data_IF_579794975602
#
_entry.id   IF_579794975602
#
_cell.length_a   1.000
_cell.length_b   1.000
_cell.length_c   1.000
_cell.angle_alpha   90.00
_cell.angle_beta   90.00
_cell.angle_gamma   90.00
#
_symmetry.space_group_name_H-M   'P 1'
#
loop_
_entity.id
_entity.type
_entity.pdbx_description
1 polymer ?
#
# COMPACT_ATOMS: atom_id res chain seq x y z
N UNK A 1 -38.38 -43.50 -35.44
CA UNK A 1 -40.01 -43.72 -35.14
C UNK A 1 -41.16 -42.87 -34.93
N UNK A 2 -40.04 -42.11 -34.04
CA UNK A 2 -40.38 -40.67 -33.62
C UNK A 2 -40.22 -39.20 -34.20
N UNK A 3 -39.48 -39.28 -35.41
CA UNK A 3 -38.85 -38.49 -36.50
C UNK A 3 -39.97 -38.39 -37.40
N UNK A 4 -40.76 -39.40 -37.44
CA UNK A 4 -41.82 -39.42 -39.00
C UNK A 4 -43.15 -39.16 -38.32
N UNK A 5 -43.82 -38.77 -36.79
CA UNK A 5 -44.68 -38.07 -36.79
C UNK A 5 -44.60 -36.91 -37.15
N UNK A 6 -45.91 -36.09 -36.75
CA UNK A 6 -46.50 -34.87 -37.36
C UNK A 6 -45.79 -33.90 -35.57
N UNK A 7 -45.64 -32.46 -36.39
CA UNK A 7 -44.47 -31.87 -35.26
C UNK A 7 -45.64 -31.53 -34.18
N UNK A 8 -46.86 -31.53 -34.37
CA UNK A 8 -48.22 -31.23 -33.31
C UNK A 8 -47.97 -32.47 -32.14
N UNK A 9 -48.08 -33.96 -32.58
CA UNK A 9 -48.21 -34.99 -32.19
C UNK A 9 -46.84 -34.63 -31.10
N UNK A 10 -45.67 -34.78 -31.58
CA UNK A 10 -44.30 -34.11 -31.07
C UNK A 10 -44.21 -33.19 -30.17
N UNK A 11 -45.07 -32.17 -30.37
CA UNK A 11 -45.11 -31.06 -29.47
C UNK A 11 -46.13 -31.33 -28.06
N UNK A 12 -47.34 -32.55 -27.98
CA UNK A 12 -48.11 -32.71 -27.45
C UNK A 12 -46.98 -33.94 -26.33
N UNK A 13 -46.62 -34.88 -26.95
CA UNK A 13 -45.48 -35.83 -26.19
C UNK A 13 -44.64 -34.85 -25.10
N UNK A 14 -44.18 -33.98 -25.66
CA UNK A 14 -43.30 -33.46 -25.42
C UNK A 14 -43.56 -32.34 -24.07
N UNK A 15 -44.68 -31.91 -24.25
CA UNK A 15 -45.53 -31.33 -23.02
C UNK A 15 -45.90 -32.00 -21.98
N UNK A 16 -46.31 -33.00 -22.40
CA UNK A 16 -46.98 -34.40 -21.10
C UNK A 16 -45.41 -34.85 -20.40
N UNK A 17 -44.66 -34.66 -21.28
CA UNK A 17 -43.08 -35.10 -20.21
C UNK A 17 -42.60 -34.43 -19.29
N UNK A 18 -41.83 -35.34 -18.45
CA UNK A 18 -41.54 -34.41 -17.24
C UNK A 18 -39.72 -33.76 -17.44
N UNK A 19 -39.59 -32.60 -16.68
CA UNK A 19 -37.93 -32.30 -17.50
C UNK A 19 -37.02 -33.22 -18.15
N UNK A 20 -37.17 -34.04 -17.32
CA UNK A 20 -35.84 -34.96 -17.53
C UNK A 20 -36.33 -35.59 -18.90
N UNK A 21 -37.44 -35.81 -18.96
CA UNK A 21 -38.12 -36.78 -20.06
C UNK A 21 -38.05 -35.89 -21.36
N UNK A 22 -38.31 -34.48 -20.80
CA UNK A 22 -38.09 -33.54 -22.32
C UNK A 22 -36.48 -33.14 -22.72
N UNK A 23 -35.83 -33.79 -21.76
CA UNK A 23 -34.15 -33.23 -22.19
C UNK A 23 -33.68 -34.73 -22.69
N UNK A 24 -34.60 -35.55 -22.06
CA UNK A 24 -33.61 -37.44 -22.99
C UNK A 24 -34.27 -36.76 -24.78
N UNK A 25 -36.12 -36.33 -24.83
CA UNK A 25 -36.00 -36.37 -25.80
C UNK A 25 -35.50 -35.75 -26.83
N UNK A 26 -35.01 -34.28 -26.30
CA UNK A 26 -34.45 -33.06 -27.07
C UNK A 26 -32.82 -34.00 -27.26
N UNK A 27 -32.30 -34.58 -26.70
CA UNK A 27 -30.54 -34.85 -26.99
C UNK A 27 -30.96 -36.25 -27.86
N UNK A 28 -32.12 -36.53 -28.54
CA UNK A 28 -31.90 -37.95 -29.09
C UNK A 28 -31.75 -37.63 -30.29
N UNK A 29 -32.12 -36.08 -31.13
CA UNK A 29 -31.96 -35.77 -32.47
C UNK A 29 -31.54 -34.29 -32.41
N UNK A 30 -31.42 -33.80 -33.69
CA UNK A 30 -31.06 -32.11 -34.28
C UNK A 30 -32.89 -31.83 -34.20
N UNK A 31 -33.43 -32.36 -34.79
CA UNK A 31 -34.62 -32.15 -35.52
C UNK A 31 -35.46 -32.14 -34.00
N UNK A 32 -35.75 -33.42 -33.20
CA UNK A 32 -36.24 -32.95 -31.72
C UNK A 32 -35.85 -32.33 -30.83
N UNK A 33 -34.29 -31.94 -31.25
CA UNK A 33 -34.09 -30.67 -29.89
C UNK A 33 -35.06 -29.13 -30.64
N UNK A 34 -34.78 -28.97 -32.21
CA UNK A 34 -35.51 -27.37 -32.47
C UNK A 34 -36.78 -27.22 -31.83
N UNK A 35 -37.47 -28.49 -32.05
CA UNK A 35 -39.09 -29.06 -31.90
C UNK A 35 -39.42 -28.55 -29.83
N UNK A 36 -38.59 -29.65 -29.32
CA UNK A 36 -38.77 -29.65 -27.80
C UNK A 36 -38.16 -28.30 -27.34
N UNK A 37 -37.36 -27.77 -27.90
CA UNK A 37 -36.16 -26.48 -27.31
C UNK A 37 -37.00 -25.55 -26.91
N UNK A 38 -37.87 -24.89 -27.28
CA UNK A 38 -38.98 -23.95 -26.81
C UNK A 38 -40.09 -24.64 -25.45
N UNK A 39 -40.50 -25.73 -25.35
CA UNK A 39 -41.08 -26.16 -24.58
C UNK A 39 -40.06 -26.50 -23.19
N UNK A 40 -39.15 -26.97 -23.70
CA UNK A 40 -38.10 -27.62 -22.35
C UNK A 40 -37.91 -26.30 -21.55
N UNK A 41 -37.67 -25.15 -22.30
CA UNK A 41 -36.70 -23.59 -21.69
C UNK A 41 -38.49 -23.21 -21.00
N UNK A 42 -39.25 -23.08 -21.77
CA UNK A 42 -40.90 -22.55 -20.77
C UNK A 42 -41.29 -23.35 -19.87
N UNK A 43 -41.04 -25.09 -19.57
CA UNK A 43 -41.56 -25.33 -18.46
C UNK A 43 -40.12 -25.21 -17.33
N UNK A 44 -38.85 -25.08 -17.99
CA UNK A 44 -37.79 -24.37 -16.87
C UNK A 44 -38.15 -23.32 -16.10
N UNK A 45 -38.81 -22.40 -16.90
CA UNK A 45 -38.87 -21.11 -16.72
C UNK A 45 -40.42 -21.01 -15.81
N UNK A 46 -41.14 -22.20 -15.79
CA UNK A 46 -43.10 -22.27 -15.08
C UNK A 46 -42.56 -22.87 -13.67
N UNK A 47 -41.70 -23.85 -13.91
CA UNK A 47 -41.48 -25.03 -12.74
C UNK A 47 -40.17 -25.10 -12.19
N UNK A 48 -39.35 -24.50 -12.62
CA UNK A 48 -37.91 -24.62 -11.91
C UNK A 48 -37.02 -23.38 -12.04
N UNK A 49 -37.76 -22.32 -11.74
CA UNK A 49 -37.43 -20.62 -11.09
C UNK A 49 -36.01 -20.52 -12.76
N UNK A 50 -36.10 -21.40 -13.70
CA UNK A 50 -34.93 -20.74 -14.56
C UNK A 50 -33.46 -21.36 -14.31
N UNK A 51 -33.70 -22.46 -13.65
CA UNK A 51 -32.69 -23.06 -13.26
C UNK A 51 -31.53 -23.15 -14.28
N UNK A 52 -31.77 -23.34 -15.60
CA UNK A 52 -31.07 -23.55 -16.27
C UNK A 52 -30.29 -22.39 -17.21
N UNK A 53 -30.40 -21.35 -16.71
CA UNK A 53 -29.77 -20.01 -16.67
C UNK A 53 -28.43 -19.93 -15.95
N UNK A 54 -28.80 -20.58 -14.79
CA UNK A 54 -28.02 -20.71 -13.76
C UNK A 54 -26.81 -22.29 -14.02
N UNK A 55 -27.51 -22.73 -14.49
CA UNK A 55 -26.72 -23.98 -14.98
C UNK A 55 -26.13 -23.76 -16.21
N UNK A 56 -26.33 -22.53 -17.27
CA UNK A 56 -25.41 -22.44 -17.88
C UNK A 56 -24.38 -21.63 -17.59
N UNK A 57 -24.41 -20.43 -16.86
CA UNK A 57 -23.67 -19.91 -15.88
C UNK A 57 -22.45 -20.50 -15.33
N UNK A 58 -22.66 -21.37 -14.95
CA UNK A 58 -21.82 -22.21 -14.01
C UNK A 58 -21.69 -23.47 -14.60
N UNK A 59 -21.44 -24.49 -15.24
CA UNK A 59 -20.73 -25.25 -16.16
C UNK A 59 -20.69 -24.72 -17.65
N UNK A 60 -20.07 -23.69 -17.73
CA UNK A 60 -19.88 -22.85 -19.15
C UNK A 60 -18.25 -23.77 -19.68
N UNK A 61 -18.86 -24.66 -20.59
CA UNK A 61 -17.41 -25.03 -21.04
C UNK A 61 -17.17 -24.05 -22.33
N UNK A 62 -18.03 -23.81 -23.07
CA UNK A 62 -18.26 -22.99 -24.06
C UNK A 62 -18.97 -21.79 -23.30
N UNK A 63 -18.41 -20.50 -24.25
CA UNK A 63 -19.68 -19.44 -24.28
C UNK A 63 -20.41 -19.35 -24.72
N UNK A 64 -20.48 -19.39 -25.96
CA UNK A 64 -21.27 -19.84 -27.44
C UNK A 64 -22.71 -20.79 -27.05
N UNK A 65 -21.97 -21.66 -26.47
CA UNK A 65 -23.12 -22.54 -25.86
C UNK A 65 -23.71 -22.21 -24.96
N UNK A 66 -23.38 -21.53 -23.67
CA UNK A 66 -23.88 -20.43 -22.84
C UNK A 66 -25.03 -19.31 -23.28
N UNK A 67 -24.98 -18.79 -24.28
CA UNK A 67 -25.22 -17.78 -24.42
C UNK A 67 -26.72 -18.46 -25.51
N UNK A 68 -26.23 -19.29 -25.96
CA UNK A 68 -27.16 -20.07 -27.05
C UNK A 68 -28.72 -20.84 -26.09
N UNK A 69 -28.01 -21.41 -24.67
CA UNK A 69 -29.20 -21.55 -23.61
C UNK A 69 -29.67 -20.38 -22.88
N UNK A 70 -28.86 -19.12 -22.80
CA UNK A 70 -29.53 -17.93 -22.36
C UNK A 70 -30.58 -17.48 -23.19
N UNK A 71 -30.29 -17.64 -24.42
CA UNK A 71 -30.81 -16.88 -25.90
C UNK A 71 -32.56 -17.70 -25.80
N UNK A 72 -32.26 -19.74 -25.43
CA UNK A 72 -32.95 -20.09 -25.38
C UNK A 72 -34.70 -19.69 -24.45
N UNK A 73 -33.85 -19.45 -23.18
CA UNK A 73 -34.49 -19.63 -22.16
C UNK A 73 -35.36 -18.23 -22.31
N UNK A 74 -34.84 -17.41 -22.87
CA UNK A 74 -35.54 -15.82 -23.11
C UNK A 74 -36.41 -16.19 -23.81
N UNK A 75 -36.07 -16.91 -25.09
CA UNK A 75 -37.35 -16.94 -26.22
C UNK A 75 -38.61 -17.88 -25.39
N UNK A 76 -37.94 -18.73 -24.08
CA UNK A 76 -38.93 -20.24 -23.42
C UNK A 76 -39.85 -18.71 -22.47
N UNK A 77 -39.57 -17.62 -22.48
CA UNK A 77 -40.13 -16.58 -21.23
C UNK A 77 -39.36 -16.36 -19.95
N UNK A 78 -38.08 -16.16 -19.98
CA UNK A 78 -37.24 -15.90 -18.92
C UNK A 78 -37.33 -14.59 -18.49
N UNK A 79 -37.65 -14.27 -17.44
CA UNK A 79 -37.37 -12.85 -16.86
C UNK A 79 -36.28 -13.05 -16.15
N UNK A 80 -35.31 -12.62 -16.39
CA UNK A 80 -33.38 -12.72 -16.21
C UNK A 80 -33.99 -11.45 -14.48
N UNK A 81 -34.57 -10.38 -14.55
CA UNK A 81 -35.04 -9.53 -12.98
C UNK A 81 -35.08 -10.58 -12.15
N UNK A 82 -35.88 -11.29 -12.29
CA UNK A 82 -36.75 -12.16 -11.33
C UNK A 82 -36.05 -13.57 -11.50
N UNK A 83 -35.26 -13.93 -11.93
CA UNK A 83 -34.43 -15.06 -11.69
C UNK A 83 -34.04 -14.95 -10.45
N UNK A 84 -34.08 -16.11 -9.98
CA UNK A 84 -32.76 -16.61 -8.19
C UNK A 84 -32.87 -17.89 -8.53
N UNK A 85 -31.76 -18.10 -8.07
CA UNK A 85 -31.05 -19.43 -7.75
C UNK A 85 -32.10 -20.08 -6.59
N UNK A 86 -32.73 -20.73 -6.78
CA UNK A 86 -33.11 -21.20 -5.71
C UNK A 86 -32.55 -22.48 -4.81
N UNK A 87 -31.44 -22.91 -5.14
CA UNK A 87 -30.77 -23.54 -4.04
C UNK A 87 -29.97 -22.93 -3.06
N UNK A 88 -30.43 -23.55 -1.79
CA UNK A 88 -29.89 -23.47 -0.37
C UNK A 88 -28.29 -23.07 -0.66
N UNK A 89 -27.67 -24.06 -1.13
CA UNK A 89 -26.16 -24.12 -1.33
C UNK A 89 -25.86 -24.32 -3.06
N UNK A 90 -24.83 -23.26 -3.38
CA UNK A 90 -24.37 -23.23 -4.37
C UNK A 90 -23.07 -24.19 -5.11
N UNK A 91 -22.57 -25.34 -5.63
CA UNK A 91 -21.43 -25.62 -5.85
C UNK A 91 -20.05 -24.35 -5.83
N UNK A 92 -20.84 -23.38 -6.56
CA UNK A 92 -19.34 -21.79 -5.70
C UNK A 92 -19.72 -21.01 -4.84
N UNK A 93 -20.22 -21.51 -3.40
CA UNK A 93 -20.37 -21.07 -2.01
C UNK A 93 -19.38 -21.96 -1.53
N UNK A 94 -18.17 -23.11 -1.89
CA UNK A 94 -17.17 -23.87 -1.48
C UNK A 94 -16.39 -23.20 -0.65
N UNK A 95 -16.02 -21.65 -0.88
CA UNK A 95 -14.87 -21.00 -0.38
C UNK A 95 -15.22 -19.67 0.67
N UNK A 96 -17.06 -19.26 0.25
CA UNK A 96 -17.49 -17.89 1.23
C UNK A 96 -18.83 -18.59 1.76
N UNK A 97 -18.67 -18.85 3.23
CA UNK A 97 -20.03 -18.85 3.65
C UNK A 97 -20.98 -18.26 3.60
N UNK A 98 -21.02 -16.81 2.79
CA UNK A 98 -21.96 -15.79 2.67
C UNK A 98 -22.54 -16.06 1.17
N UNK A 99 -21.65 -16.60 0.39
CA UNK A 99 -22.62 -16.57 -1.28
C UNK A 99 -23.50 -16.99 -1.79
N UNK A 100 -25.04 -16.61 -0.79
CA UNK A 100 -26.09 -16.84 -2.25
C UNK A 100 -26.15 -16.37 -3.38
N UNK A 101 -25.68 -16.68 -4.72
CA UNK A 101 -25.75 -15.72 -5.87
C UNK A 101 -27.00 -15.53 -5.99
N UNK A 102 -27.98 -14.75 -5.86
CA UNK A 102 -29.31 -14.66 -6.62
C UNK A 102 -29.44 -14.05 -7.72
N UNK A 103 -28.60 -13.14 -8.34
CA UNK A 103 -28.37 -12.82 -9.58
C UNK A 103 -27.82 -13.24 -10.63
N UNK A 104 -28.20 -13.84 -12.06
CA UNK A 104 -27.39 -14.29 -13.02
C UNK A 104 -26.21 -13.34 -13.26
N UNK A 105 -26.90 -12.39 -13.30
CA UNK A 105 -25.51 -10.85 -13.65
C UNK A 105 -24.47 -10.72 -12.28
N UNK A 106 -24.57 -11.26 -10.94
CA UNK A 106 -23.78 -11.50 -10.10
C UNK A 106 -23.31 -12.51 -9.89
N UNK A 107 -23.34 -13.88 -10.82
CA UNK A 107 -23.03 -14.48 -10.95
C UNK A 107 -21.68 -14.57 -12.38
N UNK A 108 -22.81 -14.27 -13.16
CA UNK A 108 -21.70 -13.97 -14.53
C UNK A 108 -20.36 -13.08 -14.49
N UNK A 109 -20.81 -11.86 -13.25
CA UNK A 109 -19.60 -10.98 -13.23
C UNK A 109 -18.61 -11.77 -12.44
N UNK A 110 -18.44 -12.46 -11.52
CA UNK A 110 -18.16 -13.40 -10.42
C UNK A 110 -17.25 -14.19 -11.20
N UNK A 111 -17.67 -14.96 -12.23
CA UNK A 111 -16.82 -15.61 -12.93
C UNK A 111 -16.16 -15.35 -14.18
N UNK A 112 -16.35 -13.83 -14.91
CA UNK A 112 -15.53 -13.26 -15.53
C UNK A 112 -15.84 -13.29 -16.92
N UNK A 113 -17.18 -13.74 -17.11
CA UNK A 113 -18.22 -14.25 -18.50
C UNK A 113 -18.46 -12.60 -19.17
N UNK A 114 -17.71 -11.94 -19.89
CA UNK A 114 -17.57 -10.67 -20.47
C UNK A 114 -18.91 -10.61 -21.45
N UNK A 115 -18.93 -12.16 -22.12
CA UNK A 115 -19.94 -12.02 -23.33
C UNK A 115 -21.21 -12.25 -22.53
N UNK A 116 -21.71 -12.90 -21.63
CA UNK A 116 -22.47 -13.03 -20.74
C UNK A 116 -23.24 -11.96 -19.96
N UNK A 117 -22.29 -11.34 -19.42
CA UNK A 117 -22.49 -10.05 -18.80
C UNK A 117 -23.01 -9.08 -19.70
N UNK A 118 -22.66 -8.74 -20.82
CA UNK A 118 -23.46 -8.25 -22.52
C UNK A 118 -24.04 -8.26 -22.77
N UNK A 119 -24.42 -9.91 -22.96
CA UNK A 119 -26.20 -9.88 -23.44
C UNK A 119 -26.76 -9.81 -22.19
N UNK A 120 -26.49 -10.18 -20.86
CA UNK A 120 -27.66 -10.14 -19.84
C UNK A 120 -27.78 -8.61 -19.72
N UNK A 121 -27.00 -7.83 -19.84
CA UNK A 121 -27.42 -6.28 -19.26
C UNK A 121 -28.03 -5.96 -21.09
N UNK A 122 -27.43 -6.26 -21.89
CA UNK A 122 -28.62 -5.62 -23.14
C UNK A 122 -29.79 -6.45 -23.33
N UNK A 123 -30.46 -7.22 -22.46
CA UNK A 123 -31.35 -8.04 -22.06
C UNK A 123 -32.52 -7.09 -21.18
N UNK A 124 -32.05 -6.27 -20.61
CA UNK A 124 -32.55 -4.89 -20.01
C UNK A 124 -32.60 -5.23 -18.08
N UNK A 125 -31.20 -6.20 -17.81
CA UNK A 125 -30.81 -5.94 -16.14
C UNK A 125 -30.05 -4.59 -16.03
N UNK A 126 -30.74 -4.03 -14.79
CA UNK A 126 -29.85 -3.18 -13.88
C UNK A 126 -28.38 -3.48 -13.69
N UNK A 127 -27.71 -2.69 -14.46
CA UNK A 127 -26.12 -2.95 -14.13
C UNK A 127 -25.80 -2.70 -12.65
N UNK A 128 -26.72 -2.15 -11.59
CA UNK A 128 -26.22 -1.54 -10.14
C UNK A 128 -27.08 -2.80 -9.65
N UNK A 129 -28.02 -3.30 -10.33
CA UNK A 129 -29.04 -4.63 -9.46
C UNK A 129 -29.38 -3.78 -8.39
N UNK A 130 -30.09 -2.58 -8.72
CA UNK A 130 -31.22 -1.98 -7.27
C UNK A 130 -31.80 -2.79 -6.41
N UNK A 131 -32.66 -3.66 -7.04
CA UNK A 131 -34.01 -4.46 -7.14
C UNK A 131 -33.38 -5.67 -6.08
N UNK A 132 -31.67 -5.92 -5.32
CA UNK A 132 -31.23 -6.79 -4.67
C UNK A 132 -31.99 -6.34 -3.18
N UNK A 133 -32.56 -7.60 -2.64
CA UNK A 133 -33.65 -7.94 -1.99
C UNK A 133 -32.87 -8.52 -0.29
N UNK A 134 -31.50 -8.42 -0.07
CA UNK A 134 -30.83 -8.02 1.18
C UNK A 134 -29.53 -7.45 1.35
N UNK A 135 -29.35 -7.96 2.87
CA UNK A 135 -28.54 -7.00 3.84
C UNK A 135 -26.83 -7.14 3.55
N UNK A 136 -26.74 -7.55 2.56
CA UNK A 136 -24.83 -7.93 1.70
C UNK A 136 -24.47 -6.89 0.81
N UNK A 137 -25.95 -5.78 0.19
CA UNK A 137 -25.68 -4.95 -0.78
C UNK A 137 -24.41 -5.28 -2.13
N UNK A 138 -24.11 -6.39 -2.05
CA UNK A 138 -22.36 -6.44 -3.07
C UNK A 138 -23.43 -6.20 -4.52
N UNK A 139 -22.88 -5.42 -5.34
CA UNK A 139 -23.02 -5.22 -7.13
C UNK A 139 -22.26 -6.13 -7.58
N UNK A 140 -23.07 -5.88 -9.05
CA UNK A 140 -22.44 -6.98 -9.93
C UNK A 140 -20.90 -6.82 -10.08
N UNK A 141 -20.54 -5.62 -10.29
CA UNK A 141 -18.91 -4.89 -10.07
C UNK A 141 -18.66 -4.83 -8.93
N UNK A 142 -18.87 -5.61 -7.63
CA UNK A 142 -18.53 -5.78 -6.53
C UNK A 142 -17.94 -7.15 -6.96
N UNK A 143 -18.80 -7.73 -7.29
CA UNK A 143 -18.23 -9.74 -7.19
C UNK A 143 -17.25 -9.18 -8.33
N UNK A 144 -16.98 -8.79 -9.39
CA UNK A 144 -15.97 -9.03 -9.97
C UNK A 144 -14.93 -8.40 -9.53
N UNK A 145 -15.02 -7.27 -8.89
CA UNK A 145 -13.39 -6.50 -7.90
C UNK A 145 -13.04 -7.78 -7.37
N UNK A 146 -14.33 -8.49 -6.33
CA UNK A 146 -13.60 -9.40 -5.12
C UNK A 146 -13.13 -10.66 -5.51
N UNK A 147 -13.43 -11.22 -6.87
CA UNK A 147 -13.01 -12.36 -7.46
C UNK A 147 -11.91 -12.33 -8.69
N UNK A 148 -11.33 -10.68 -8.77
CA UNK A 148 -9.96 -10.36 -9.62
C UNK A 148 -10.42 -10.39 -10.98
N UNK A 149 -12.38 -10.62 -11.44
CA UNK A 149 -11.89 -10.27 -13.08
C UNK A 149 -12.23 -8.76 -13.58
N UNK A 150 -10.77 -8.28 -13.57
CA UNK A 150 -10.29 -7.24 -14.52
C UNK A 150 -11.26 -6.77 -15.76
N UNK A 151 -11.22 -7.14 -16.73
CA UNK A 151 -11.57 -6.62 -17.59
C UNK A 151 -13.55 -7.03 -17.68
N UNK A 152 -14.83 -7.76 -17.29
CA UNK A 152 -15.69 -7.81 -16.51
C UNK A 152 -15.85 -7.09 -16.04
N UNK A 153 -15.41 -6.33 -14.34
CA UNK A 153 -15.82 -4.96 -13.94
C UNK A 153 -15.55 -3.96 -15.35
N UNK A 154 -14.25 -3.80 -15.72
CA UNK A 154 -14.22 -2.76 -16.69
C UNK A 154 -14.87 -2.43 -17.77
N UNK A 155 -15.90 -4.10 -18.42
CA UNK A 155 -17.13 -3.62 -19.26
C UNK A 155 -18.00 -3.36 -18.22
N UNK A 156 -18.54 -3.63 -16.71
CA UNK A 156 -19.32 -3.52 -16.04
C UNK A 156 -19.53 -1.54 -15.92
N UNK A 157 -18.43 -1.38 -15.53
CA UNK A 157 -18.18 0.36 -15.60
C UNK A 157 -18.84 0.76 -16.78
N UNK A 158 -18.21 0.44 -17.82
CA UNK A 158 -18.56 0.95 -19.20
C UNK A 158 -19.84 1.25 -19.39
N UNK A 159 -20.47 0.10 -19.64
CA UNK A 159 -21.84 -0.02 -19.27
C UNK A 159 -22.87 0.56 -18.47
N UNK A 160 -22.04 1.48 -17.51
CA UNK A 160 -22.77 2.52 -16.74
C UNK A 160 -23.40 2.15 -15.59
N UNK A 161 -22.38 1.08 -14.51
CA UNK A 161 -22.06 0.80 -13.24
C UNK A 161 -22.14 2.30 -12.69
N UNK A 162 -22.95 3.03 -11.34
CA UNK A 162 -22.57 3.88 -10.82
C UNK A 162 -22.20 3.89 -9.54
N UNK A 163 -23.34 2.56 -8.94
CA UNK A 163 -23.30 2.39 -7.09
C UNK A 163 -21.31 1.96 -6.68
N UNK A 164 -21.07 2.22 -5.46
CA UNK A 164 -19.72 2.52 -4.90
C UNK A 164 -18.77 3.40 -5.80
N UNK A 165 -18.91 3.76 -7.18
CA UNK A 165 -17.75 4.73 -7.83
C UNK A 165 -18.07 6.20 -7.79
N UNK A 166 -18.47 6.54 -7.05
CA UNK A 166 -18.87 7.91 -6.69
C UNK A 166 -19.51 9.11 -5.27
N UNK A 167 -19.00 10.00 -4.99
CA UNK A 167 -18.74 10.03 -3.63
C UNK A 167 -20.40 10.62 -3.14
N UNK A 168 -20.68 10.64 -1.89
CA UNK A 168 -20.11 9.90 -0.85
C UNK A 168 -19.65 8.46 -0.60
N UNK A 169 -20.09 7.66 -1.27
CA UNK A 169 -19.91 6.12 -1.51
C UNK A 169 -18.89 5.40 -2.85
N UNK A 170 -17.64 5.45 -1.95
CA UNK A 170 -16.61 4.91 -3.19
C UNK A 170 -16.17 3.61 -2.57
N UNK A 171 -17.06 2.48 -1.69
CA UNK A 171 -16.48 1.37 -1.92
C UNK A 171 -16.31 0.45 -2.77
N UNK A 172 -16.53 0.75 -3.98
CA UNK A 172 -16.16 -0.50 -5.31
C UNK A 172 -14.98 0.66 -5.95
N UNK A 173 -14.25 1.78 -5.52
CA UNK A 173 -13.73 1.92 -5.65
C UNK A 173 -12.12 1.71 -4.81
N UNK A 174 -12.67 2.08 -3.85
CA UNK A 174 -11.74 1.51 -2.31
C UNK A 174 -11.22 0.08 -2.47
N UNK A 175 -12.37 -0.75 -2.87
CA UNK A 175 -12.06 -2.11 -3.47
C UNK A 175 -10.89 -2.48 -4.44
N UNK A 176 -11.35 -1.55 -5.68
CA UNK A 176 -10.41 -1.65 -6.77
C UNK A 176 -9.02 -1.78 -6.51
N UNK A 177 -9.05 -0.65 -5.67
CA UNK A 177 -7.09 -0.18 -5.21
C UNK A 177 -7.05 -1.58 -4.22
N UNK A 178 -7.52 -1.97 -3.04
CA UNK A 178 -7.35 -2.59 -2.06
C UNK A 178 -6.66 -4.27 -2.80
N UNK A 179 -7.47 -4.43 -4.20
CA UNK A 179 -7.06 -5.93 -5.06
C UNK A 179 -6.14 -5.47 -6.27
N UNK A 180 -5.99 -3.89 -6.11
CA UNK A 180 -4.50 -3.86 -7.38
C UNK A 180 -4.92 -3.78 -8.55
N UNK A 181 -6.46 -3.60 -8.85
CA UNK A 181 -7.37 -3.63 -10.41
C UNK A 181 -6.44 -2.59 -11.11
N UNK A 182 -5.22 -1.74 -11.41
CA UNK A 182 -4.87 -0.86 -12.21
C UNK A 182 -6.00 -0.59 -13.18
N UNK A 183 -5.86 -1.07 -14.05
CA UNK A 183 -6.94 -0.74 -15.36
C UNK A 183 -8.48 -0.20 -15.27
N UNK A 184 -9.13 -0.96 -14.21
CA UNK A 184 -10.47 -0.46 -13.56
C UNK A 184 -10.13 0.64 -12.98
N UNK A 185 -8.90 1.24 -12.15
CA UNK A 185 -8.84 2.67 -11.72
C UNK A 185 -8.57 3.33 -12.83
N UNK A 186 -8.22 3.53 -13.20
CA UNK A 186 -7.83 4.57 -14.71
C UNK A 186 -9.29 4.70 -15.26
N UNK A 187 -10.40 3.81 -15.27
CA UNK A 187 -11.52 3.94 -15.96
C UNK A 187 -12.13 4.77 -15.25
N UNK A 188 -12.13 4.28 -14.16
CA UNK A 188 -12.94 4.78 -12.80
C UNK A 188 -12.82 6.61 -12.63
N UNK A 189 -11.31 6.73 -12.33
CA UNK A 189 -10.93 8.06 -12.74
C UNK A 189 -11.63 8.75 -13.96
N UNK A 190 -10.77 8.74 -14.57
CA UNK A 190 -11.07 9.17 -15.92
C UNK A 190 -13.00 9.52 -16.04
N UNK A 191 -13.60 8.42 -15.89
CA UNK A 191 -14.77 8.39 -16.33
C UNK A 191 -15.85 9.24 -15.32
N UNK A 192 -15.60 8.89 -14.00
CA UNK A 192 -16.70 9.59 -12.68
C UNK A 192 -15.63 10.78 -11.91
N UNK A 193 -15.01 11.60 -12.73
CA UNK A 193 -14.02 12.58 -12.29
C UNK A 193 -13.64 12.30 -10.96
N UNK A 194 -13.70 11.02 -10.22
CA UNK A 194 -13.12 11.08 -9.21
C UNK A 194 -11.78 11.71 -8.87
N UNK A 195 -11.63 12.17 -7.54
CA UNK A 195 -10.61 12.99 -7.18
C UNK A 195 -9.31 11.86 -6.45
N UNK A 196 -8.51 11.84 -7.33
CA UNK A 196 -7.55 10.59 -6.67
C UNK A 196 -6.90 11.23 -5.47
N UNK A 197 -7.03 12.75 -4.86
CA UNK A 197 -6.08 12.81 -4.03
C UNK A 197 -7.66 13.00 -2.77
N UNK A 198 -8.97 12.47 -2.88
CA UNK A 198 -9.58 12.74 -2.10
C UNK A 198 -9.90 12.29 -0.80
N UNK A 199 -10.22 12.53 0.45
CA UNK A 199 -10.01 11.35 1.53
C UNK A 199 -11.11 10.46 1.35
N UNK A 200 -10.72 9.29 1.36
CA UNK A 200 -11.61 7.91 1.46
C UNK A 200 -12.40 7.23 2.74
N UNK A 201 -11.85 8.35 3.39
CA UNK A 201 -12.15 8.30 5.19
C UNK A 201 -11.18 7.85 6.06
N UNK A 202 -10.66 8.95 7.20
CA UNK A 202 -9.90 8.80 7.90
C UNK A 202 -8.54 9.35 7.90
N UNK A 203 -8.77 10.22 6.53
CA UNK A 203 -7.45 11.18 6.34
C UNK A 203 -6.84 9.84 5.41
N UNK A 204 -6.90 9.11 4.79
CA UNK A 204 -6.60 8.11 4.17
C UNK A 204 -6.74 8.42 2.75
N UNK A 205 -6.37 8.96 1.70
CA UNK A 205 -5.70 9.00 0.20
C UNK A 205 -5.77 7.65 -0.39
N UNK A 206 -6.54 7.20 -1.47
CA UNK A 206 -6.27 6.44 -2.49
C UNK A 206 -4.77 5.90 -2.32
N UNK A 207 -3.89 6.58 -2.90
CA UNK A 207 -2.08 6.16 -2.72
C UNK A 207 -1.84 5.67 -1.25
N UNK A 208 -2.28 6.36 0.08
CA UNK A 208 -1.89 5.63 0.95
C UNK A 208 -2.23 3.95 1.09
N UNK A 209 -3.75 4.23 0.76
CA UNK A 209 -4.35 2.89 0.83
C UNK A 209 -3.63 1.73 -0.22
N UNK A 210 -3.30 2.61 -1.48
CA UNK A 210 -2.60 1.09 -2.33
C UNK A 210 -1.39 0.56 -1.26
N UNK A 211 -0.87 1.69 -0.43
CA UNK A 211 0.46 1.51 0.06
C UNK A 211 0.55 0.44 1.25
N UNK A 212 -0.14 0.83 2.03
CA UNK A 212 -0.92 -0.25 3.16
C UNK A 212 -1.24 -1.51 2.29
N UNK A 213 -2.33 -1.70 1.24
CA UNK A 213 -2.57 -3.05 0.94
C UNK A 213 -1.05 -3.80 -0.09
N UNK A 214 0.38 -3.00 -0.09
CA UNK A 214 1.47 -3.45 -0.74
C UNK A 214 1.17 -3.77 -2.52
N UNK A 215 0.09 -2.65 -3.39
CA UNK A 215 -0.12 -2.82 -4.33
C UNK A 215 0.86 -2.08 -5.24
N UNK A 216 1.98 -2.68 -4.98
CA UNK A 216 3.17 -1.95 -6.20
C UNK A 216 2.64 -1.42 -7.30
N UNK A 217 2.00 -1.93 -8.40
CA UNK A 217 1.65 -1.42 -9.83
C UNK A 217 0.44 -0.62 -9.67
N UNK A 218 -0.14 -0.29 -8.38
CA UNK A 218 -1.07 0.75 -8.26
C UNK A 218 -0.55 1.69 -7.52
N UNK A 219 0.80 2.20 -7.31
CA UNK A 219 1.31 3.42 -6.71
C UNK A 219 1.97 4.24 -8.21
N UNK A 220 2.06 3.30 -9.20
CA UNK A 220 2.87 4.16 -10.24
C UNK A 220 1.50 4.65 -11.21
N UNK A 221 0.38 3.80 -11.39
CA UNK A 221 -0.95 4.04 -11.91
C UNK A 221 -1.28 5.65 -11.28
N UNK A 222 -1.55 5.43 -10.17
CA UNK A 222 -2.18 6.58 -9.38
C UNK A 222 -1.43 7.81 -9.18
N UNK A 223 -0.17 7.75 -9.43
CA UNK A 223 1.02 9.05 -9.70
C UNK A 223 0.60 9.28 -10.57
N UNK A 224 1.00 8.76 -12.13
CA UNK A 224 0.01 8.94 -13.31
C UNK A 224 -1.17 10.25 -13.33
N UNK A 225 -2.03 9.60 -12.14
CA UNK A 225 -3.31 9.89 -12.29
C UNK A 225 -3.45 10.98 -11.41
N UNK A 226 -2.10 11.69 -11.18
CA UNK A 226 -2.43 12.92 -10.36
C UNK A 226 -2.47 12.98 -9.19
N UNK A 227 -1.83 11.65 -8.61
CA UNK A 227 -1.79 11.31 -7.01
C UNK A 227 -0.59 12.19 -6.32
N UNK A 228 -0.85 13.09 -4.94
CA UNK A 228 0.25 13.63 -4.34
C UNK A 228 0.95 12.55 -3.34
N UNK A 229 2.08 12.66 -3.48
CA UNK A 229 2.99 11.97 -2.72
C UNK A 229 3.45 12.03 -1.39
N UNK A 230 3.89 13.42 -1.57
CA UNK A 230 4.37 14.40 0.00
C UNK A 230 3.31 13.99 1.22
N UNK A 231 1.86 14.24 0.25
CA UNK A 231 1.08 14.61 1.92
C UNK A 231 0.72 13.05 2.70
N UNK A 232 1.09 11.59 1.63
CA UNK A 232 0.89 10.66 1.74
C UNK A 232 2.49 10.07 2.45
N UNK A 233 3.36 10.56 2.13
CA UNK A 233 4.82 10.53 3.43
C UNK A 233 5.18 11.16 4.37
N UNK A 234 4.25 12.42 4.48
CA UNK A 234 4.05 13.16 6.01
C UNK A 234 3.14 12.42 6.85
N UNK A 235 2.54 11.47 6.65
CA UNK A 235 1.22 10.91 7.11
C UNK A 235 1.75 10.02 7.91
N UNK A 236 2.81 9.04 6.48
CA UNK A 236 3.59 7.62 7.06
C UNK A 236 4.88 8.10 8.07
N UNK A 237 5.27 9.52 8.18
CA UNK A 237 6.01 9.85 8.93
C UNK A 237 5.53 10.37 10.31
N UNK A 238 4.17 10.58 11.00
CA UNK A 238 3.76 10.54 11.56
C UNK A 238 3.01 9.24 12.18
N UNK A 239 3.08 8.52 10.81
CA UNK A 239 2.77 6.96 11.99
C UNK A 239 3.69 6.01 11.92
N UNK A 240 5.09 6.55 12.15
CA UNK A 240 5.82 5.71 12.23
C UNK A 240 6.46 4.73 11.48
N UNK A 241 5.65 5.04 9.92
CA UNK A 241 4.90 4.33 8.74
C UNK A 241 6.50 3.91 7.84
N UNK A 242 7.70 3.97 8.23
CA UNK A 242 9.00 4.26 7.24
C UNK A 242 9.09 3.08 6.00
N UNK A 243 8.56 2.12 6.72
CA UNK A 243 8.84 1.14 5.70
C UNK A 243 7.49 1.25 4.21
N UNK A 244 6.26 2.14 4.67
CA UNK A 244 5.22 2.04 3.63
C UNK A 244 6.14 3.52 3.02
N UNK A 245 6.92 4.39 3.49
CA UNK A 245 7.75 5.63 2.45
C UNK A 245 9.06 5.06 1.89
N UNK A 246 9.66 3.69 2.39
CA UNK A 246 10.47 3.24 1.24
C UNK A 246 9.60 2.64 0.12
N UNK A 247 8.80 1.51 0.19
CA UNK A 247 8.01 1.10 -0.71
C UNK A 247 7.32 1.99 -1.76
N UNK A 248 6.66 3.00 -1.15
CA UNK A 248 6.10 4.46 -1.95
C UNK A 248 7.41 4.60 -3.07
N UNK A 249 8.59 5.36 -2.59
CA UNK A 249 9.54 5.13 -2.86
C UNK A 249 10.23 4.13 -4.33
N UNK A 250 10.49 3.07 -3.73
CA UNK A 250 10.87 1.68 -4.66
C UNK A 250 9.93 1.71 -5.96
N UNK A 251 8.76 1.65 -5.51
CA UNK A 251 7.45 1.45 -6.64
C UNK A 251 7.45 2.65 -7.26
N UNK A 252 7.84 3.70 -7.29
CA UNK A 252 7.32 5.38 -7.54
C UNK A 252 8.42 5.94 -8.08
N UNK A 253 9.97 5.61 -7.55
CA UNK A 253 11.13 6.28 -8.02
C UNK A 253 11.22 7.19 -9.46
N UNK A 254 10.82 6.47 -10.14
CA UNK A 254 11.24 7.60 -11.64
C UNK A 254 9.89 8.57 -11.92
N UNK A 255 9.02 8.09 -11.37
CA UNK A 255 7.71 9.29 -11.45
C UNK A 255 7.41 10.39 -10.45
N UNK A 256 8.08 9.75 -8.99
CA UNK A 256 7.59 11.04 -7.84
C UNK A 256 9.39 12.15 -8.50
N UNK A 257 10.02 11.68 -9.07
CA UNK A 257 11.28 12.52 -9.51
C UNK A 257 10.52 14.30 -10.35
N UNK A 258 9.76 14.08 -11.06
CA UNK A 258 9.52 14.80 -11.81
C UNK A 258 8.39 15.74 -10.78
N UNK A 259 7.35 14.97 -9.44
CA UNK A 259 6.71 15.67 -9.25
C UNK A 259 7.01 16.78 -7.49
N UNK A 260 7.95 15.90 -7.22
CA UNK A 260 8.61 16.38 -5.94
C UNK A 260 9.26 17.87 -6.00
N UNK A 261 9.12 18.54 -5.38
CA UNK A 261 9.69 19.73 -4.74
C UNK A 261 11.11 19.89 -3.81
N UNK A 262 12.14 20.37 -3.99
CA UNK A 262 13.05 20.30 -3.66
C UNK A 262 12.75 21.02 -2.17
N UNK A 263 12.48 21.81 -1.96
CA UNK A 263 11.75 22.42 -0.44
C UNK A 263 10.91 21.24 0.09
N UNK A 264 9.66 21.04 -0.11
CA UNK A 264 9.29 20.09 0.39
C UNK A 264 9.65 19.10 0.56
N UNK A 265 10.33 18.37 -0.20
CA UNK A 265 11.35 16.81 0.51
C UNK A 265 11.58 17.13 1.51
N UNK A 266 13.16 18.87 1.41
CA UNK A 266 14.00 18.47 2.70
C UNK A 266 13.15 19.17 3.77
N UNK A 267 11.65 19.54 3.82
CA UNK A 267 10.90 19.41 5.18
C UNK A 267 10.42 17.82 5.63
N UNK A 268 10.40 17.03 4.84
CA UNK A 268 10.04 15.80 5.42
C UNK A 268 11.39 14.84 5.06
N UNK A 269 12.59 15.41 4.45
CA UNK A 269 13.87 14.64 5.45
C UNK A 269 13.85 15.23 6.61
N UNK A 270 13.71 16.35 7.06
CA UNK A 270 14.00 17.27 8.51
C UNK A 270 12.94 16.62 9.23
N UNK A 271 11.58 16.29 9.23
CA UNK A 271 10.81 15.59 9.88
C UNK A 271 10.88 14.00 10.07
N UNK A 272 11.50 13.69 9.40
CA UNK A 272 11.67 11.73 9.32
C UNK A 272 12.78 12.22 10.42
N UNK A 273 13.52 13.06 10.41
CA UNK A 273 14.80 13.14 11.10
C UNK A 273 15.21 13.31 12.35
N UNK A 274 14.09 14.27 12.77
CA UNK A 274 14.01 14.73 14.25
C UNK A 274 12.37 13.30 14.77
N UNK A 275 12.11 13.30 14.13
CA UNK A 275 11.02 12.17 14.62
C UNK A 275 11.91 10.67 15.64
N UNK A 276 11.22 11.10 17.11
CA UNK A 276 11.53 9.79 17.90
C UNK A 276 11.26 8.70 17.59
N UNK A 277 12.25 7.18 17.12
CA UNK A 277 11.76 6.29 16.69
C UNK A 277 12.21 5.23 17.39
N UNK A 278 11.67 3.95 17.64
CA UNK A 278 12.18 2.88 18.59
C UNK A 278 12.65 2.18 17.19
N UNK A 279 13.90 1.58 18.42
CA UNK A 279 14.93 0.66 17.91
C UNK A 279 14.90 -0.41 16.09
N UNK A 280 13.34 -1.09 16.78
CA UNK A 280 13.22 -1.54 14.98
C UNK A 280 12.80 -0.75 14.02
N UNK A 281 12.62 0.38 14.13
CA UNK A 281 12.35 1.12 12.93
C UNK A 281 13.53 2.19 12.94
N UNK A 282 14.32 2.10 13.32
CA UNK A 282 15.40 3.03 12.73
C UNK A 282 16.12 2.82 11.66
N UNK A 283 16.58 1.78 11.83
CA UNK A 283 16.81 0.92 10.04
C UNK A 283 16.42 1.73 8.87
N UNK A 284 14.60 1.24 9.34
CA UNK A 284 13.49 1.69 8.37
C UNK A 284 13.54 3.18 8.17
N UNK A 285 13.77 4.06 8.81
CA UNK A 285 14.24 5.32 8.90
C UNK A 285 15.13 5.64 8.36
N UNK A 286 16.56 5.80 8.75
CA UNK A 286 17.60 5.31 7.77
C UNK A 286 17.80 5.45 6.59
N UNK A 287 17.24 4.16 6.04
CA UNK A 287 17.15 3.44 4.73
C UNK A 287 16.26 5.02 3.73
N UNK A 288 14.63 5.24 4.14
CA UNK A 288 14.17 5.89 3.93
C UNK A 288 14.90 7.19 3.88
N UNK A 289 15.52 7.85 4.86
CA UNK A 289 16.37 8.99 4.57
C UNK A 289 17.47 9.07 3.49
N UNK A 290 18.13 7.84 3.60
CA UNK A 290 19.32 7.89 2.64
C UNK A 290 18.27 7.59 0.83
N UNK A 291 17.28 6.70 0.85
CA UNK A 291 16.44 7.29 -0.53
C UNK A 291 16.08 8.19 -0.85
N UNK A 292 15.59 8.88 0.00
CA UNK A 292 15.29 10.30 -0.12
C UNK A 292 16.16 11.65 -0.35
N UNK A 293 17.58 11.55 0.29
CA UNK A 293 19.00 12.13 0.10
C UNK A 293 18.94 11.79 -1.43
N UNK A 294 19.41 10.22 -1.83
CA UNK A 294 19.59 10.05 -3.24
C UNK A 294 18.36 10.79 -4.71
N UNK A 295 17.10 10.91 -3.64
CA UNK A 295 16.55 11.64 -5.30
C UNK A 295 16.76 13.26 -5.41
N UNK A 296 16.81 13.61 -4.06
CA UNK A 296 17.41 15.59 -4.48
C UNK A 296 18.76 15.17 -4.65
N UNK A 297 19.89 14.34 -4.37
CA UNK A 297 20.46 14.45 -5.58
C UNK A 297 21.39 14.32 -6.21
N UNK A 298 20.10 13.43 -7.00
CA UNK A 298 19.73 13.20 -8.38
C UNK A 298 19.25 14.28 -9.40
N UNK A 299 18.40 15.02 -8.45
CA UNK A 299 17.76 16.69 -8.90
C UNK A 299 18.83 17.18 -8.92
N UNK A 300 20.07 17.62 -7.63
CA UNK A 300 20.62 18.73 -8.00
C UNK A 300 22.21 18.79 -8.76
N UNK A 301 22.32 17.24 -8.98
CA UNK A 301 23.70 17.20 -10.28
C UNK A 301 22.76 17.80 -11.43
N UNK A 302 21.36 16.94 -11.78
CA UNK A 302 20.77 18.37 -12.89
C UNK A 302 20.63 19.77 -12.67
N UNK A 303 20.59 20.35 -11.66
CA UNK A 303 20.58 21.63 -11.49
C UNK A 303 21.88 22.24 -11.27
N UNK A 304 23.08 21.31 -10.95
CA UNK A 304 24.50 21.91 -10.80
C UNK A 304 25.36 21.79 -11.85
N UNK A 305 24.90 21.83 -12.89
CA UNK A 305 25.37 22.01 -14.56
C UNK A 305 24.84 23.45 -15.01
N UNK A 306 24.24 24.16 -13.92
CA UNK A 306 23.42 25.26 -14.46
C UNK A 306 23.84 26.50 -13.11
N UNK A 307 24.06 26.29 -11.67
CA UNK A 307 24.18 26.97 -10.64
C UNK A 307 25.03 26.38 -9.98
N UNK A 308 25.82 27.37 -9.15
CA UNK A 308 27.15 26.91 -8.23
C UNK A 308 26.62 27.24 -6.80
N UNK A 309 25.61 27.68 -6.22
CA UNK A 309 25.00 28.43 -5.47
C UNK A 309 24.25 27.24 -4.82
N UNK A 310 23.16 26.02 -5.42
CA UNK A 310 22.62 25.26 -4.34
C UNK A 310 23.52 24.17 -4.07
N UNK A 311 24.78 24.11 -4.16
CA UNK A 311 25.95 22.97 -3.15
C UNK A 311 26.22 23.46 -2.46
N UNK A 312 26.51 24.83 -2.12
CA UNK A 312 26.52 25.26 -0.61
C UNK A 312 25.36 25.10 0.29
N UNK A 313 24.33 25.17 -0.15
CA UNK A 313 23.06 24.99 0.99
C UNK A 313 22.21 23.87 1.29
N UNK A 314 22.76 23.16 0.13
CA UNK A 314 22.58 21.41 0.67
C UNK A 314 23.48 20.58 1.42
N UNK A 315 25.10 21.50 1.84
CA UNK A 315 25.71 21.19 2.60
C UNK A 315 25.38 21.80 4.44
N UNK A 316 24.76 23.14 4.12
CA UNK A 316 24.51 23.72 5.04
C UNK A 316 23.39 22.89 5.44
N UNK A 317 22.23 22.51 4.53
CA UNK A 317 21.65 21.42 5.16
C UNK A 317 21.97 19.87 5.87
N UNK A 318 22.30 19.22 5.42
CA UNK A 318 23.56 18.21 5.81
C UNK A 318 23.93 18.51 7.23
N UNK A 319 24.60 19.64 7.30
CA UNK A 319 25.29 19.78 8.39
C UNK A 319 24.61 20.20 9.78
N UNK A 320 23.03 21.47 9.26
CA UNK A 320 22.10 21.56 9.94
C UNK A 320 20.96 20.38 10.79
N UNK A 321 21.22 19.16 9.44
CA UNK A 321 20.48 18.08 10.43
C UNK A 321 21.47 17.02 11.14
N UNK A 322 22.82 16.56 10.71
CA UNK A 322 23.97 16.45 12.01
C UNK A 322 23.91 17.52 13.00
N UNK A 323 23.69 18.51 12.97
CA UNK A 323 23.53 19.05 14.06
C UNK A 323 22.12 18.67 15.20
N UNK A 324 21.13 18.42 14.31
CA UNK A 324 20.30 18.47 15.43
C UNK A 324 20.11 16.72 15.44
N UNK A 325 21.03 15.79 15.04
CA UNK A 325 21.33 14.53 15.42
C UNK A 325 21.90 14.04 16.44
N UNK A 326 22.81 15.54 16.68
CA UNK A 326 23.83 15.51 18.15
C UNK A 326 23.52 16.63 18.37
N UNK A 327 22.29 16.87 18.83
CA UNK A 327 21.42 18.15 19.99
C UNK A 327 21.69 16.86 21.30
N UNK A 328 22.33 17.67 22.74
CA UNK A 328 22.63 16.56 23.31
C UNK A 328 20.95 15.88 23.98
N UNK A 329 20.14 15.87 24.09
CA UNK A 329 19.06 14.69 24.19
C UNK A 329 18.19 14.07 22.82
N UNK A 330 19.13 13.96 21.91
CA UNK A 330 19.07 13.14 20.37
C UNK A 330 20.14 12.79 19.95
N UNK A 331 20.93 11.63 20.61
CA UNK A 331 22.37 11.06 20.00
C UNK A 331 21.92 10.41 19.77
N UNK A 332 21.71 9.75 18.10
CA UNK A 332 21.66 8.45 17.22
C UNK A 332 23.00 8.53 16.56
N UNK A 333 23.74 7.28 16.86
CA UNK A 333 25.00 7.25 16.38
C UNK A 333 24.71 6.98 15.06
N UNK A 334 23.72 6.16 14.57
CA UNK A 334 23.19 5.76 13.41
C UNK A 334 22.94 7.15 12.19
N UNK A 335 22.14 8.16 12.76
CA UNK A 335 21.64 8.87 11.65
C UNK A 335 22.97 10.04 11.42
N UNK A 336 23.63 10.12 12.46
CA UNK A 336 24.91 11.13 12.51
C UNK A 336 26.07 10.40 11.40
N UNK A 337 26.35 8.88 11.62
CA UNK A 337 27.09 8.26 10.93
C UNK A 337 26.73 7.92 9.39
N UNK A 338 25.09 8.42 9.03
CA UNK A 338 24.39 8.71 7.51
C UNK A 338 24.44 9.72 7.21
N UNK A 339 24.41 11.05 8.14
CA UNK A 339 25.05 12.40 7.31
C UNK A 339 26.36 12.29 6.93
N UNK A 340 27.07 11.75 8.29
CA UNK A 340 28.83 12.45 7.78
C UNK A 340 29.14 11.28 6.54
N UNK A 341 28.67 10.29 6.24
CA UNK A 341 28.74 9.42 4.82
C UNK A 341 28.47 10.39 3.80
N UNK A 342 27.87 11.43 3.75
CA UNK A 342 26.97 12.45 2.51
C UNK A 342 28.19 13.73 2.85
N UNK A 343 28.72 13.69 3.58
CA UNK A 343 29.86 14.68 4.17
C UNK A 343 29.39 16.05 4.34
N UNK A 344 28.38 15.54 5.52
CA UNK A 344 28.27 16.55 6.46
C UNK A 344 29.21 16.75 7.69
N UNK A 345 29.20 18.36 8.37
CA UNK A 345 30.21 18.92 8.94
C UNK A 345 29.74 18.73 10.54
N UNK A 346 30.80 18.84 11.26
CA UNK A 346 30.18 19.10 12.80
C UNK A 346 30.28 20.64 12.86
N UNK A 347 29.30 21.19 13.48
CA UNK A 347 30.03 22.79 13.49
C UNK A 347 30.88 22.82 14.79
N UNK A 348 31.72 24.56 14.73
CA UNK A 348 32.65 24.65 15.97
C UNK A 348 31.58 24.48 17.36
N UNK A 349 30.45 24.90 17.26
CA UNK A 349 29.87 25.16 18.78
C UNK A 349 29.86 23.98 19.19
N UNK A 350 29.52 22.51 18.80
CA UNK A 350 29.20 21.30 19.41
C UNK A 350 30.59 21.27 19.76
N UNK A 351 31.71 21.05 19.36
CA UNK A 351 33.12 20.89 20.06
C UNK A 351 33.11 21.79 21.27
N UNK A 352 32.68 23.43 21.17
CA UNK A 352 32.84 23.86 22.20
C UNK A 352 31.83 23.69 23.91
N UNK A 353 30.94 23.47 23.26
CA UNK A 353 29.33 22.89 24.33
C UNK A 353 30.43 21.53 25.00
N UNK A 354 30.50 20.94 24.22
CA UNK A 354 31.08 19.25 24.76
C UNK A 354 32.13 19.84 25.82
N UNK A 355 33.25 20.43 25.35
CA UNK A 355 34.07 21.28 26.15
C UNK A 355 34.22 21.36 27.31
N UNK A 356 32.52 22.61 27.14
CA UNK A 356 32.34 23.47 28.36
C UNK A 356 31.43 22.45 29.64
N UNK A 357 31.18 21.10 28.64
CA UNK A 357 30.52 20.42 29.74
C UNK A 357 31.11 19.56 30.10
N UNK A 358 31.91 18.74 29.69
CA UNK A 358 33.57 17.87 30.38
C UNK A 358 34.11 18.28 31.10
N UNK A 359 34.63 19.42 31.12
CA UNK A 359 35.33 20.33 31.56
C UNK A 359 34.38 20.84 33.02
N UNK A 360 33.39 20.86 32.65
CA UNK A 360 32.70 21.68 33.87
C UNK A 360 32.94 20.40 35.45
N UNK A 361 33.31 21.22 36.55
CA UNK A 361 33.13 20.49 37.87
C UNK A 361 32.42 19.57 37.85
N UNK A 362 30.95 19.68 38.27
CA UNK A 362 30.00 19.04 37.90
C UNK A 362 29.72 17.63 37.09
N UNK A 363 30.75 17.44 36.33
CA UNK A 363 30.71 16.45 35.79
C UNK A 363 32.15 15.54 36.09
N UNK A 364 32.72 15.92 36.92
CA UNK A 364 33.98 15.25 37.55
C UNK A 364 33.64 14.42 38.90
N UNK A 365 32.63 15.77 39.60
CA UNK A 365 32.47 15.37 40.64
C UNK A 365 30.87 14.34 40.52
N UNK A 366 30.06 14.77 39.92
CA UNK A 366 28.39 13.99 39.78
C UNK A 366 27.93 13.77 38.73
N UNK A 367 28.62 12.56 37.85
CA UNK A 367 28.52 12.16 36.51
C UNK A 367 26.96 12.16 36.17
N UNK A 368 26.37 10.93 37.84
CA UNK A 368 25.17 10.43 37.43
C UNK A 368 23.98 11.74 36.97
N UNK A 369 24.66 13.04 38.04
CA UNK A 369 23.20 13.94 37.81
C UNK A 369 23.43 14.39 36.19
N UNK A 370 25.08 14.91 35.84
CA UNK A 370 25.11 15.17 34.54
C UNK A 370 24.46 14.51 33.45
N UNK A 371 24.30 13.19 33.56
CA UNK A 371 23.91 12.02 32.69
C UNK A 371 22.29 12.30 32.70
N UNK A 372 21.82 12.42 34.13
CA UNK A 372 20.46 12.74 33.67
C UNK A 372 19.73 13.65 33.30
N UNK A 373 20.44 15.06 33.41
CA UNK A 373 20.36 15.98 32.83
C UNK A 373 20.30 15.63 30.77
N UNK A 374 21.36 14.83 30.77
CA UNK A 374 21.86 14.87 29.17
C UNK A 374 22.48 13.58 28.98
N UNK A 375 20.85 12.58 28.67
CA UNK A 375 21.00 11.11 28.52
C UNK A 375 21.94 10.78 27.43
N UNK A 376 22.17 11.53 26.35
CA UNK A 376 22.92 10.99 24.69
C UNK A 376 24.59 11.70 25.18
N UNK A 377 24.70 12.72 26.46
CA UNK A 377 25.77 12.59 26.21
C UNK A 377 27.62 12.35 25.95
N UNK A 378 26.98 10.64 26.11
CA UNK A 378 28.46 10.05 26.28
C UNK A 378 28.75 9.85 24.91
N UNK A 379 27.42 9.51 24.17
CA UNK A 379 26.98 8.93 22.72
C UNK A 379 27.79 9.99 22.06
N UNK A 380 27.21 11.71 22.49
CA UNK A 380 28.05 12.49 21.52
C UNK A 380 29.52 12.72 21.73
N UNK A 381 29.85 12.65 22.35
CA UNK A 381 31.03 12.68 23.30
C UNK A 381 31.57 11.24 22.21
N UNK A 382 31.14 10.72 22.58
CA UNK A 382 31.91 9.46 21.95
C UNK A 382 31.86 9.45 19.97
N UNK A 383 31.06 9.56 19.59
CA UNK A 383 30.63 9.90 17.78
C UNK A 383 31.47 11.13 17.48
N UNK A 384 31.77 12.42 18.42
CA UNK A 384 32.39 13.78 17.98
C UNK A 384 34.11 12.97 18.24
N UNK A 385 34.20 12.78 19.56
CA UNK A 385 35.84 12.29 19.56
C UNK A 385 36.28 11.34 18.45
N UNK A 386 35.21 10.20 17.98
CA UNK A 386 35.76 8.86 16.88
C UNK A 386 35.70 9.73 15.54
N UNK A 387 35.36 10.77 15.42
CA UNK A 387 35.17 11.53 14.02
C UNK A 387 36.44 12.86 14.37
N UNK A 388 36.84 13.51 15.56
CA UNK A 388 37.94 13.88 15.29
C UNK A 388 39.45 13.43 15.57
N UNK A 389 39.50 11.81 15.59
CA UNK A 389 40.34 10.98 15.24
C UNK A 389 40.56 10.42 13.73
N UNK A 390 39.34 10.56 13.26
CA UNK A 390 39.97 10.09 11.50
C UNK A 390 39.39 11.49 10.89
N UNK A 391 38.95 12.63 10.88
CA UNK A 391 39.69 13.71 10.50
C UNK A 391 41.13 13.79 9.91
N UNK A 392 40.98 13.50 8.90
CA UNK A 392 42.90 13.72 8.14
C UNK A 392 42.96 14.83 7.21
N UNK A 393 44.26 15.64 7.57
CA UNK A 393 44.34 17.21 6.69
C UNK A 393 43.96 17.76 6.35
N UNK A 394 43.72 18.51 5.51
CA UNK A 394 42.68 19.93 5.75
C UNK A 394 41.42 20.49 6.10
N UNK A 395 40.63 19.31 6.15
CA UNK A 395 39.17 19.23 7.04
C UNK A 395 39.83 19.45 8.95
N UNK A 396 40.83 18.74 8.69
CA UNK A 396 41.14 19.24 10.72
C UNK A 396 41.15 20.82 11.16
N UNK A 397 40.16 21.47 11.27
CA UNK A 397 40.00 22.56 11.37
C UNK A 397 40.63 22.98 13.23
N UNK A 398 40.66 23.94 13.26
CA UNK A 398 41.04 24.70 14.18
C UNK A 398 40.24 23.99 15.73
N UNK A 399 39.03 23.89 15.60
CA UNK A 399 38.24 23.38 16.39
C UNK A 399 38.32 21.96 17.00
N UNK A 400 38.59 21.17 16.17
CA UNK A 400 39.15 19.46 16.14
C UNK A 400 40.13 19.53 16.74
N UNK A 401 41.22 19.95 16.04
CA UNK A 401 42.74 20.29 17.26
C UNK A 401 42.17 20.72 18.67
N UNK A 402 41.50 22.21 18.75
CA UNK A 402 41.25 22.43 20.33
C UNK A 402 40.53 21.39 21.07
N UNK A 403 39.59 21.03 20.31
CA UNK A 403 38.97 19.75 21.39
C UNK A 403 39.52 18.51 22.04
N UNK A 404 40.38 18.04 20.60
CA UNK A 404 41.72 16.83 21.09
C UNK A 404 42.44 17.41 22.31
N UNK A 405 42.66 18.72 22.12
CA UNK A 405 43.76 19.38 22.96
C UNK A 405 43.22 19.57 24.56
N UNK A 406 41.83 19.50 24.71
CA UNK A 406 41.12 20.23 26.18
C UNK A 406 40.06 19.12 26.56
N UNK A 407 39.77 17.84 25.98
CA UNK A 407 38.96 17.17 26.25
C UNK A 407 39.45 16.18 27.55
N UNK A 408 38.84 16.05 28.54
CA UNK A 408 39.64 15.44 29.94
C UNK A 408 39.87 13.73 29.15
N UNK A 409 40.75 13.70 29.99
CA UNK A 409 41.41 12.15 30.15
C UNK A 409 40.65 11.00 30.89
N UNK A 410 39.80 11.77 31.70
CA UNK A 410 38.49 11.00 32.93
C UNK A 410 37.21 10.65 31.42
N UNK A 411 36.65 11.38 30.77
CA UNK A 411 36.14 11.07 29.81
C UNK A 411 36.27 9.63 28.55
N UNK A 412 37.67 10.42 28.52
CA UNK A 412 38.03 9.39 27.62
C UNK A 412 38.08 8.26 28.05
N UNK A 413 38.80 7.76 29.15
CA UNK A 413 38.74 6.75 29.90
C UNK A 413 37.13 5.97 29.97
N UNK A 414 36.45 6.61 30.53
CA UNK A 414 34.92 6.50 31.07
C UNK A 414 34.65 5.48 29.80
N UNK A 415 34.89 6.43 28.98
CA UNK A 415 34.03 5.75 27.57
C UNK A 415 34.40 4.64 27.10
N UNK A 416 35.76 4.36 27.05
CA UNK A 416 36.48 3.45 26.52
C UNK A 416 36.56 1.99 27.80
N UNK A 417 36.27 2.19 28.93
CA UNK A 417 36.04 1.37 30.58
C UNK A 417 34.79 0.77 29.64
N UNK A 418 33.50 1.24 29.74
CA UNK A 418 32.11 1.35 29.81
C UNK A 418 31.99 0.14 27.86
N UNK A 419 32.87 0.47 26.97
CA UNK A 419 33.11 -0.20 25.94
C UNK A 419 33.35 -1.73 25.90
N UNK A 420 34.83 -1.74 26.94
CA UNK A 420 35.85 -2.82 26.72
C UNK A 420 34.46 -4.00 27.95
N UNK A 421 33.91 -3.77 28.89
CA UNK A 421 33.40 -4.22 29.58
C UNK A 421 31.59 -4.35 28.96
N UNK A 422 31.28 -4.00 27.53
CA UNK A 422 30.21 -4.18 26.51
C UNK A 422 28.89 -3.75 27.34
N UNK A 423 29.04 -2.29 28.49
CA UNK A 423 28.23 -1.59 28.96
C UNK A 423 27.29 -0.33 28.53
N UNK A 424 26.30 -0.07 28.15
CA UNK A 424 25.51 1.25 27.27
C UNK A 424 26.21 2.26 27.82
N UNK A 425 26.20 3.23 27.06
CA UNK A 425 27.10 4.87 26.99
C UNK A 425 25.92 5.77 27.71
N UNK A 426 24.84 4.75 28.45
CA UNK A 426 24.08 5.44 29.45
C UNK A 426 24.73 5.90 30.92
N UNK A 427 23.61 6.46 31.65
CA UNK A 427 23.55 6.83 32.68
C UNK A 427 23.40 5.20 33.68
N UNK A 428 22.24 4.17 33.11
CA UNK A 428 22.60 2.65 33.53
C UNK A 428 24.06 2.38 33.50
N UNK A 429 24.93 2.07 32.37
CA UNK A 429 25.79 1.62 32.19
C UNK A 429 26.94 2.08 32.95
N UNK A 430 26.95 3.58 33.37
CA UNK A 430 27.98 4.14 34.29
C UNK A 430 27.22 3.61 35.74
N UNK A 431 25.97 3.41 36.02
CA UNK A 431 25.93 2.51 37.70
C UNK A 431 26.53 1.17 37.67
N UNK A 432 26.47 0.33 36.50
CA UNK A 432 26.59 -0.82 36.58
C UNK A 432 28.41 -0.92 36.32
N UNK A 433 29.04 0.70 36.26
CA UNK A 433 30.04 -0.19 35.94
C UNK A 433 30.96 0.76 37.46
N UNK A 434 31.77 -0.15 38.10
CA UNK A 434 32.62 0.14 39.25
C UNK A 434 33.51 1.40 39.49
N UNK A 435 32.82 2.53 39.84
CA UNK A 435 33.68 3.89 39.45
C UNK A 435 35.24 3.68 40.20
N UNK A 436 35.31 2.62 41.44
CA UNK A 436 36.61 3.03 42.61
C UNK A 436 37.61 2.95 41.64
N UNK A 437 37.56 1.81 40.35
CA UNK A 437 38.65 1.65 39.13
C UNK A 437 39.30 3.12 38.36
N UNK A 438 38.63 4.16 38.41
CA UNK A 438 38.43 4.97 37.47
C UNK A 438 39.20 5.94 38.83
N UNK A 439 38.90 6.19 39.92
CA UNK A 439 40.09 7.53 40.66
C UNK A 439 40.81 6.94 40.89
N UNK A 440 41.97 5.78 41.02
CA UNK A 440 42.82 5.18 41.10
C UNK A 440 44.15 5.80 40.03
N UNK A 441 43.73 6.54 39.45
CA UNK A 441 44.45 6.79 38.12
C UNK A 441 45.76 7.73 38.55
N UNK A 442 47.19 7.56 39.13
CA UNK A 442 48.31 8.14 39.06
C UNK A 442 48.60 9.09 37.77
N UNK A 443 48.47 10.39 37.73
CA UNK A 443 49.65 11.12 36.95
C UNK A 443 51.08 10.05 36.62
N UNK A 444 51.44 9.66 35.62
CA UNK A 444 52.57 9.81 34.81
C UNK A 444 53.07 11.52 34.45
N UNK A 445 54.48 11.60 35.02
CA UNK A 445 55.61 13.02 34.43
C UNK A 445 55.90 12.21 33.30
#
# INVERSE_FOLDING_TARGET
MISSLPTEIICMIAKLCSLGGQASLSQSCRMLYSICKPILYRNDVINHGCSAVFFAIVHCRDRHDALRILAAAKEGGADFTKCQDARKSHPLSFHRVDAILFSPLHLAARRGLDDIVSYLIDQGLDVDDKEGLHLTRKTPLMEAILNHQETTAVLIVRRGASRGLCPPNLEAFQASIREGLTCLVRIIVKRNRVDVNADLGYGCTPLVLAVCHRKGPMIPTLVELGARALPAMRRFCSDNAFLSILWLLDSGSSLLRGSLKIDETSELIFSIATERVSPSQKNQQILSLERLLKLLCHDTQSLRNVMVSSASDFEDFLDALLQTALSVDHTDTHLSGLFQSWGARIHTGVFLQLCRILGSSLFTEDIRRCLRQNPGLLHCFDFVHHYSLHCSGPARGWAVSYFLSRVPSYAIRLVQELKQHGLPLTRRGVEMLDLSSLENGNAPG
#
